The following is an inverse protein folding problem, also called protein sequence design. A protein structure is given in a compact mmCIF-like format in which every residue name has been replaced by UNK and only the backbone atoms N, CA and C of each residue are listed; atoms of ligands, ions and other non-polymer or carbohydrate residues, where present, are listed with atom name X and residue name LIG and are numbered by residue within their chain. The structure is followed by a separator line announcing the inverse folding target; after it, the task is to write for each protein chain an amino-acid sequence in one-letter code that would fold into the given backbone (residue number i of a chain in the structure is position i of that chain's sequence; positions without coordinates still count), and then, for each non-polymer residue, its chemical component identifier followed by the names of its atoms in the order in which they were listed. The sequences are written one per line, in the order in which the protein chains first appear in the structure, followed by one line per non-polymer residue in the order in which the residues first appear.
data_IF_073902481690
#
_entry.id   IF_073902481690
#
_cell.length_a   1.000
_cell.length_b   1.000
_cell.length_c   1.000
_cell.angle_alpha   90.00
_cell.angle_beta   90.00
_cell.angle_gamma   90.00
#
_symmetry.space_group_name_H-M   'P 1'
#
loop_
_entity.id
_entity.type
_entity.pdbx_description
1 polymer ?
#
# COMPACT_ATOMS: atom_id res chain seq x y z
N UNK A 1 -35.64 35.79 9.79
CA UNK A 1 -35.53 34.38 10.38
C UNK A 1 -36.83 33.44 9.95
N UNK A 2 -38.14 33.59 10.33
CA UNK A 2 -39.04 32.82 10.28
C UNK A 2 -39.76 32.50 8.79
N UNK A 3 -39.49 33.39 7.56
CA UNK A 3 -39.60 32.97 6.10
C UNK A 3 -38.43 31.66 5.56
N UNK A 4 -37.03 31.98 6.20
CA UNK A 4 -36.20 31.19 5.41
C UNK A 4 -36.32 29.80 5.87
N UNK A 5 -36.69 29.82 7.39
CA UNK A 5 -36.98 28.22 7.94
C UNK A 5 -38.28 27.52 6.99
N UNK A 6 -39.32 28.79 7.08
CA UNK A 6 -40.31 28.08 6.45
C UNK A 6 -40.28 28.20 4.74
N UNK A 7 -39.12 28.50 4.01
CA UNK A 7 -38.64 27.85 2.45
C UNK A 7 -38.19 26.39 3.05
N UNK A 8 -37.56 25.91 3.85
CA UNK A 8 -36.60 24.90 3.80
C UNK A 8 -37.28 23.64 4.51
N UNK A 9 -38.62 23.78 5.38
CA UNK A 9 -39.71 22.95 5.95
C UNK A 9 -40.72 22.40 5.14
N UNK A 10 -41.06 23.37 3.75
CA UNK A 10 -41.84 23.42 3.20
C UNK A 10 -42.02 22.59 1.94
N UNK A 11 -40.75 22.55 1.76
CA UNK A 11 -40.34 21.36 0.64
C UNK A 11 -39.72 19.82 1.10
N UNK A 12 -40.30 18.52 1.04
CA UNK A 12 -39.73 17.78 1.16
C UNK A 12 -38.36 17.21 1.04
N UNK A 13 -38.06 17.79 -0.03
CA UNK A 13 -36.17 17.15 -0.33
C UNK A 13 -35.45 18.26 0.24
N UNK A 14 -35.71 19.76 0.50
CA UNK A 14 -35.19 20.73 1.24
C UNK A 14 -34.88 20.18 2.81
N UNK A 15 -36.25 19.90 3.37
CA UNK A 15 -35.68 19.02 4.38
C UNK A 15 -35.31 18.21 5.12
N UNK A 16 -35.46 17.00 4.05
CA UNK A 16 -34.61 15.93 4.20
C UNK A 16 -33.12 16.38 3.89
N UNK A 17 -32.56 17.07 2.62
CA UNK A 17 -31.25 17.75 2.72
C UNK A 17 -30.51 18.48 4.02
N UNK A 18 -31.67 19.41 4.87
CA UNK A 18 -31.37 19.80 6.10
C UNK A 18 -30.96 18.58 6.99
N UNK A 19 -31.57 17.80 7.08
CA UNK A 19 -31.87 16.75 7.63
C UNK A 19 -30.27 15.78 7.79
N UNK A 20 -30.32 15.93 6.65
CA UNK A 20 -29.25 14.60 6.60
C UNK A 20 -28.23 15.76 6.59
N UNK A 21 -28.16 16.88 6.14
CA UNK A 21 -26.39 17.93 6.27
C UNK A 21 -25.84 18.19 7.75
N UNK A 22 -27.58 18.25 8.77
CA UNK A 22 -27.39 18.68 10.19
C UNK A 22 -26.73 17.18 11.20
N UNK A 23 -27.07 16.04 10.53
CA UNK A 23 -27.59 15.05 11.52
C UNK A 23 -25.37 14.45 10.79
N UNK A 24 -25.45 14.80 9.73
CA UNK A 24 -23.97 14.15 9.22
C UNK A 24 -22.62 15.40 9.96
N UNK A 25 -23.28 16.36 9.84
CA UNK A 25 -22.45 17.31 10.64
C UNK A 25 -22.30 16.99 12.28
N UNK A 26 -23.06 16.93 12.84
CA UNK A 26 -22.95 16.23 14.46
C UNK A 26 -22.36 14.74 14.42
N UNK A 27 -22.53 14.14 13.42
CA UNK A 27 -21.91 12.68 13.61
C UNK A 27 -20.61 13.50 13.06
N UNK A 28 -20.19 14.17 11.99
CA UNK A 28 -18.71 14.00 11.54
C UNK A 28 -18.02 14.97 13.03
N UNK A 29 -18.46 16.49 13.76
CA UNK A 29 -17.65 16.35 15.06
C UNK A 29 -18.01 15.30 15.87
N UNK A 30 -18.69 14.70 16.32
CA UNK A 30 -18.21 13.68 17.09
C UNK A 30 -17.23 12.70 16.55
N UNK A 31 -17.33 12.08 15.53
CA UNK A 31 -15.97 11.28 15.00
C UNK A 31 -14.55 12.11 15.15
N UNK A 32 -14.70 13.53 14.75
CA UNK A 32 -13.68 14.09 14.71
C UNK A 32 -12.91 14.44 16.48
N UNK A 33 -13.99 14.27 17.06
CA UNK A 33 -13.75 14.77 18.36
C UNK A 33 -13.32 13.23 19.00
N UNK A 34 -13.50 12.33 19.16
CA UNK A 34 -13.37 11.01 19.10
C UNK A 34 -11.77 10.91 19.06
N UNK A 35 -11.55 10.67 17.67
CA UNK A 35 -10.11 10.51 17.02
C UNK A 35 -8.85 11.49 17.36
N UNK A 36 -9.51 13.39 17.84
CA UNK A 36 -8.81 14.05 18.80
C UNK A 36 -8.30 13.60 20.01
N UNK A 37 -9.48 12.46 21.06
CA UNK A 37 -8.50 11.72 22.40
C UNK A 37 -8.43 11.12 21.93
N UNK A 38 -7.96 10.16 20.74
CA UNK A 38 -6.85 9.02 20.24
C UNK A 38 -7.62 7.82 21.08
N UNK A 39 -8.91 7.96 20.83
CA UNK A 39 -9.78 6.85 20.25
C UNK A 39 -10.13 6.50 18.98
N UNK A 40 -9.12 5.43 18.73
CA UNK A 40 -9.04 5.03 17.21
C UNK A 40 -9.69 2.86 17.57
N UNK A 41 -10.29 2.97 16.86
CA UNK A 41 -11.44 1.91 16.79
C UNK A 41 -10.55 0.67 16.15
N UNK A 42 -11.05 0.92 14.49
CA UNK A 42 -11.36 -0.28 13.39
C UNK A 42 -10.51 0.45 12.32
N UNK A 43 -9.78 -0.24 11.44
CA UNK A 43 -9.29 0.03 10.33
C UNK A 43 -10.48 0.55 9.02
N UNK A 44 -11.85 0.35 9.72
CA UNK A 44 -12.78 0.98 8.81
C UNK A 44 -12.98 2.67 9.42
N UNK A 45 -12.78 2.61 10.31
CA UNK A 45 -13.22 3.97 10.95
C UNK A 45 -12.96 5.29 10.73
N UNK A 46 -12.01 5.16 10.01
CA UNK A 46 -11.15 6.44 9.33
C UNK A 46 -12.18 6.42 7.44
N UNK A 47 -12.46 5.39 7.16
CA UNK A 47 -13.53 5.67 6.32
C UNK A 47 -14.89 6.00 6.28
N UNK A 48 -15.53 5.52 7.34
CA UNK A 48 -16.78 5.71 7.88
C UNK A 48 -16.45 7.29 8.43
N UNK A 49 -16.01 7.85 9.16
CA UNK A 49 -15.70 9.29 10.14
C UNK A 49 -15.40 10.54 8.34
N UNK A 50 -14.55 9.51 7.75
CA UNK A 50 -13.94 10.97 6.54
C UNK A 50 -14.14 11.00 5.50
N UNK A 51 -14.92 9.69 5.05
CA UNK A 51 -15.04 9.41 3.85
C UNK A 51 -17.05 9.42 3.60
N UNK A 52 -17.65 8.46 4.16
CA UNK A 52 -19.12 8.12 3.97
C UNK A 52 -19.86 9.41 4.70
N UNK A 53 -19.33 9.51 5.69
CA UNK A 53 -20.03 10.58 6.77
C UNK A 53 -20.24 12.19 6.24
N UNK A 54 -18.90 12.50 5.22
CA UNK A 54 -18.40 13.91 4.98
C UNK A 54 -19.39 13.77 3.46
N UNK A 55 -19.33 12.82 2.90
CA UNK A 55 -19.77 12.67 1.48
C UNK A 55 -21.61 12.74 1.55
N UNK A 56 -22.23 12.20 2.60
CA UNK A 56 -23.43 12.48 3.52
C UNK A 56 -23.88 13.78 3.50
N UNK A 57 -23.02 14.38 4.07
CA UNK A 57 -23.02 15.88 4.42
C UNK A 57 -22.68 16.63 3.11
N UNK A 58 -22.38 16.31 2.06
CA UNK A 58 -22.36 17.45 0.58
C UNK A 58 -22.73 16.88 -0.03
N UNK A 59 -23.71 15.30 -0.10
CA UNK A 59 -24.74 15.16 -0.43
C UNK A 59 -26.31 16.14 0.44
N UNK A 60 -26.37 16.03 1.56
CA UNK A 60 -27.43 16.67 1.78
C UNK A 60 -27.60 18.50 1.46
N UNK A 61 -26.29 19.13 1.51
CA UNK A 61 -26.28 20.58 1.27
C UNK A 61 -26.47 20.38 0.12
N UNK A 62 -26.03 19.77 -1.24
CA UNK A 62 -26.24 19.74 -2.55
C UNK A 62 -28.11 19.47 -2.65
N UNK A 63 -28.75 18.84 -1.72
CA UNK A 63 -30.18 18.70 -1.71
C UNK A 63 -31.19 19.84 -1.68
N UNK A 64 -30.51 20.55 -0.66
CA UNK A 64 -31.10 22.00 -0.35
C UNK A 64 -31.58 22.51 -1.18
N UNK A 65 -30.60 23.33 -2.14
CA UNK A 65 -30.75 23.78 -3.22
C UNK A 65 -31.62 23.56 -4.65
N UNK A 66 -31.39 22.17 -4.30
CA UNK A 66 -32.34 21.22 -5.85
C UNK A 66 -33.98 21.12 -5.42
N UNK A 67 -33.95 20.91 -3.80
CA UNK A 67 -35.85 20.77 -3.40
C UNK A 67 -36.88 22.75 -3.21
N UNK A 68 -35.14 23.56 -2.99
CA UNK A 68 -35.92 24.75 -3.73
C UNK A 68 -36.14 25.34 -4.77
N UNK A 69 -35.47 24.77 -5.81
CA UNK A 69 -35.28 25.33 -6.79
C UNK A 69 -36.47 24.36 -7.72
N UNK A 70 -36.91 23.08 -7.46
CA UNK A 70 -37.86 22.39 -7.85
C UNK A 70 -38.99 22.74 -7.02
N UNK A 71 -39.48 23.81 -5.55
CA UNK A 71 -40.48 23.85 -5.21
C UNK A 71 -40.63 25.48 -6.07
N UNK A 72 -39.52 26.44 -6.40
CA UNK A 72 -40.15 27.24 -7.11
C UNK A 72 -40.55 27.09 -8.28
N UNK A 73 -39.93 26.48 -9.36
CA UNK A 73 -40.65 25.92 -10.53
C UNK A 73 -41.76 24.80 -10.42
N UNK A 74 -42.49 24.61 -8.95
CA UNK A 74 -43.42 24.01 -8.94
C UNK A 74 -44.83 25.40 -8.86
N UNK A 75 -43.98 26.31 -7.95
CA UNK A 75 -45.01 27.35 -7.50
C UNK A 75 -44.98 28.60 -7.87
N UNK A 76 -43.84 28.94 -8.90
CA UNK A 76 -44.22 29.82 -9.69
C UNK A 76 -44.95 29.93 -10.89
N UNK A 77 -45.79 31.53 -10.78
CA UNK A 77 -46.65 31.98 -11.54
C UNK A 77 -45.53 32.41 -12.90
N UNK A 78 -46.37 32.34 -14.23
CA UNK A 78 -45.40 33.11 -14.95
C UNK A 78 -45.32 34.37 -15.09
N UNK A 79 -43.70 34.61 -15.04
CA UNK A 79 -43.62 36.10 -15.04
C UNK A 79 -43.19 36.59 -13.61
N UNK A 80 -42.35 35.32 -12.72
CA UNK A 80 -41.60 36.33 -11.70
C UNK A 80 -40.59 36.96 -12.09
N UNK A 81 -40.02 38.05 -11.50
CA UNK A 81 -39.00 38.88 -11.24
C UNK A 81 -37.46 37.95 -10.63
N UNK A 82 -36.27 38.20 -10.86
CA UNK A 82 -35.33 37.85 -10.42
C UNK A 82 -34.98 38.50 -8.97
N UNK A 83 -34.66 37.50 -7.98
CA UNK A 83 -34.71 38.18 -6.37
C UNK A 83 -33.48 39.54 -6.85
N UNK A 84 -34.62 40.89 -6.05
CA UNK A 84 -33.28 41.72 -5.86
C UNK A 84 -32.68 41.58 -4.89
N UNK A 85 -31.18 41.99 -5.00
CA UNK A 85 -30.24 41.76 -3.49
C UNK A 85 -30.09 43.34 -3.71
N UNK A 86 -30.93 44.02 -2.60
CA UNK A 86 -30.93 45.32 -1.43
C UNK A 86 -29.74 44.64 -0.25
N UNK A 87 -28.76 45.56 -0.98
CA UNK A 87 -27.93 45.11 0.70
C UNK A 87 -28.03 46.48 2.09
N UNK A 88 -28.72 47.58 1.25
CA UNK A 88 -29.17 48.57 2.30
C UNK A 88 -29.98 47.98 3.44
N UNK A 89 -31.22 46.89 3.05
CA UNK A 89 -31.98 46.60 3.97
C UNK A 89 -31.12 45.58 4.88
N UNK A 90 -32.06 45.63 6.35
CA UNK A 90 -31.30 45.06 7.31
C UNK A 90 -31.81 43.53 7.10
N UNK A 91 -32.73 43.24 6.76
CA UNK A 91 -33.26 41.84 5.94
C UNK A 91 -31.89 41.11 5.64
N UNK A 92 -31.87 41.79 4.43
CA UNK A 92 -31.14 41.21 3.46
C UNK A 92 -29.64 41.32 3.88
N UNK A 93 -28.94 42.34 4.13
CA UNK A 93 -28.02 41.90 5.01
C UNK A 93 -27.48 40.98 5.82
N UNK A 94 -28.40 41.22 6.78
CA UNK A 94 -28.52 39.23 7.93
C UNK A 94 -28.80 38.46 7.59
N UNK A 95 -29.39 38.10 6.25
CA UNK A 95 -29.23 36.83 5.74
C UNK A 95 -27.91 36.20 5.26
N UNK A 96 -28.14 37.28 4.16
CA UNK A 96 -26.91 37.31 3.88
C UNK A 96 -25.32 36.87 4.69
N UNK A 97 -24.95 37.67 5.57
CA UNK A 97 -24.08 37.60 6.63
C UNK A 97 -24.27 36.14 7.45
N UNK A 98 -25.67 35.25 7.74
CA UNK A 98 -25.97 34.42 8.05
C UNK A 98 -25.54 33.26 7.25
N UNK A 99 -25.60 33.27 5.56
CA UNK A 99 -25.25 32.60 4.64
C UNK A 99 -23.80 32.69 4.61
N UNK A 100 -23.13 33.29 4.89
CA UNK A 100 -22.06 33.56 4.44
C UNK A 100 -21.34 32.59 5.98
N UNK A 101 -21.63 33.07 6.76
CA UNK A 101 -21.03 32.42 7.95
C UNK A 101 -21.33 30.60 7.97
N UNK A 102 -22.50 30.57 7.50
CA UNK A 102 -23.07 28.89 7.87
C UNK A 102 -22.46 28.80 6.63
N UNK A 103 -21.96 29.30 4.91
CA UNK A 103 -20.81 28.92 4.44
C UNK A 103 -19.67 28.51 4.60
N UNK A 104 -18.88 29.34 5.48
CA UNK A 104 -17.52 29.13 6.06
C UNK A 104 -17.35 28.16 7.07
N UNK A 105 -18.56 27.87 7.51
CA UNK A 105 -18.61 26.25 8.36
C UNK A 105 -18.32 25.40 7.94
N UNK A 106 -19.19 25.31 7.17
CA UNK A 106 -19.51 24.33 5.85
C UNK A 106 -18.17 23.91 5.53
N UNK A 107 -17.66 24.74 4.68
CA UNK A 107 -16.32 24.68 3.93
C UNK A 107 -15.03 24.21 5.07
N UNK A 108 -15.36 25.04 6.32
CA UNK A 108 -14.05 24.32 6.96
C UNK A 108 -14.72 22.88 7.92
N UNK A 109 -15.80 22.55 8.01
CA UNK A 109 -16.18 21.17 7.74
C UNK A 109 -15.82 20.30 6.60
N UNK A 110 -15.90 20.75 5.46
CA UNK A 110 -15.56 19.69 4.14
C UNK A 110 -13.72 20.24 4.13
N UNK A 111 -13.27 20.69 4.73
CA UNK A 111 -11.60 20.90 4.47
C UNK A 111 -11.33 20.20 5.55
N UNK A 112 -11.11 19.99 6.55
CA UNK A 112 -11.34 19.09 7.67
C UNK A 112 -11.40 17.82 7.38
N UNK A 113 -12.39 17.46 7.15
CA UNK A 113 -12.82 15.98 6.70
C UNK A 113 -12.02 15.51 5.75
N UNK A 114 -11.69 16.28 4.03
CA UNK A 114 -11.00 15.70 3.19
C UNK A 114 -9.85 15.44 3.32
N UNK A 115 -9.12 16.43 4.16
CA UNK A 115 -7.56 16.61 4.74
C UNK A 115 -7.27 15.32 6.08
N UNK A 116 -8.63 15.42 6.87
CA UNK A 116 -8.23 13.90 7.54
C UNK A 116 -8.62 12.33 6.99
N UNK A 117 -9.51 12.12 5.42
CA UNK A 117 -9.71 11.28 4.44
C UNK A 117 -8.25 11.11 4.01
N UNK A 118 -8.01 12.06 3.48
CA UNK A 118 -6.11 11.90 2.99
C UNK A 118 -5.40 11.10 3.68
N UNK A 119 -5.56 11.63 5.10
CA UNK A 119 -4.23 11.34 6.02
C UNK A 119 -4.77 9.79 6.70
N UNK A 120 -5.93 9.62 6.37
CA UNK A 120 -6.28 7.94 6.79
C UNK A 120 -5.94 7.52 5.77
N UNK A 121 -6.17 7.46 4.83
CA UNK A 121 -6.07 6.48 3.30
C UNK A 121 -4.40 6.65 3.03
N UNK A 122 -3.73 7.28 3.93
CA UNK A 122 -1.92 7.48 3.46
C UNK A 122 -1.09 6.48 4.50
N UNK A 123 -2.01 6.16 5.23
CA UNK A 123 -1.65 5.36 6.81
C UNK A 123 -1.52 3.56 5.98
N UNK A 124 -0.41 2.85 6.68
CA UNK A 124 -0.29 1.67 6.82
C UNK A 124 -1.45 0.40 6.25
N UNK A 125 -2.32 0.73 7.88
CA UNK A 125 -3.25 0.25 8.50
C UNK A 125 -4.66 0.41 7.00
N UNK A 126 -4.93 1.88 6.20
CA UNK A 126 -5.96 1.45 5.33
C UNK A 126 -4.98 0.87 4.09
N UNK A 127 -3.75 0.69 3.60
CA UNK A 127 -3.01 -0.19 2.63
C UNK A 127 -3.41 -1.89 2.42
N UNK A 128 -2.72 -1.82 3.83
CA UNK A 128 -2.75 -3.31 4.21
C UNK A 128 -3.94 -3.87 4.71
N UNK A 129 -5.13 -3.37 5.52
CA UNK A 129 -5.91 -3.89 6.32
C UNK A 129 -7.63 -3.51 5.97
N UNK A 130 -7.49 -2.37 4.82
CA UNK A 130 -8.72 -1.99 4.15
C UNK A 130 -9.50 -3.05 3.20
N UNK A 131 -8.38 -3.66 2.74
CA UNK A 131 -9.09 -4.45 1.67
C UNK A 131 -8.07 -6.18 1.96
N UNK A 132 -8.66 -6.44 3.05
CA UNK A 132 -7.64 -7.06 4.06
C UNK A 132 -7.63 -8.76 2.81
N UNK A 133 -8.46 -9.28 2.04
CA UNK A 133 -8.52 -10.29 1.41
C UNK A 133 -7.81 -10.56 0.12
N UNK A 134 -7.18 -9.44 -0.24
CA UNK A 134 -6.04 -8.73 -1.77
C UNK A 134 -4.49 -8.99 -0.98
N UNK A 135 -5.04 -8.13 0.06
CA UNK A 135 -3.80 -7.24 0.57
C UNK A 135 -2.61 -7.90 1.72
N UNK A 136 -3.84 -9.29 2.19
CA UNK A 136 -3.22 -9.86 3.26
C UNK A 136 -1.61 -10.27 3.39
N UNK A 137 -1.37 -11.13 1.56
CA UNK A 137 0.13 -11.32 1.98
C UNK A 137 1.13 -10.32 1.76
N UNK A 138 0.46 -9.06 1.00
CA UNK A 138 1.90 -8.43 0.74
C UNK A 138 1.96 -7.52 2.35
N UNK A 139 0.89 -7.27 2.90
CA UNK A 139 0.90 -6.78 4.50
C UNK A 139 1.81 -7.00 5.33
N UNK A 140 1.05 -8.76 5.33
CA UNK A 140 1.99 -9.81 6.05
C UNK A 140 3.59 -9.81 6.17
N UNK A 141 4.15 -9.37 4.46
CA UNK A 141 5.22 -9.73 4.60
C UNK A 141 6.21 -8.17 4.52
N UNK A 142 5.26 -7.46 4.69
CA UNK A 142 5.63 -5.56 5.22
C UNK A 142 5.98 -5.58 6.32
N UNK A 143 5.06 -6.07 7.13
CA UNK A 143 5.13 -6.45 8.74
C UNK A 143 6.55 -7.10 8.90
N UNK A 144 7.23 -7.81 8.22
CA UNK A 144 8.35 -8.47 8.81
C UNK A 144 9.74 -7.95 8.01
N UNK A 145 9.59 -7.16 6.67
CA UNK A 145 10.27 -6.39 6.09
C UNK A 145 11.40 -5.63 6.96
N UNK A 146 12.24 -5.01 6.48
CA UNK A 146 13.47 -3.95 7.01
C UNK A 146 12.86 -3.13 6.83
N UNK A 147 11.47 -2.85 5.98
CA UNK A 147 11.00 -1.36 5.76
C UNK A 147 9.50 -0.93 6.53
N UNK A 148 9.46 -2.33 7.92
CA UNK A 148 8.21 -2.15 8.64
C UNK A 148 7.33 -0.61 8.87
N UNK A 149 8.07 -0.02 9.14
CA UNK A 149 8.27 1.17 9.76
C UNK A 149 8.03 2.41 9.13
N UNK A 150 8.24 1.81 7.59
CA UNK A 150 7.87 3.02 6.68
C UNK A 150 6.74 3.08 5.98
N UNK A 151 5.75 4.55 5.44
CA UNK A 151 4.28 4.06 5.38
C UNK A 151 4.56 3.63 3.88
N UNK A 152 3.30 2.89 3.52
CA UNK A 152 3.14 2.62 1.99
C UNK A 152 3.39 3.23 1.04
N UNK A 153 2.85 4.54 1.30
CA UNK A 153 2.80 6.01 0.71
C UNK A 153 3.80 6.73 0.12
N UNK A 154 4.76 6.19 0.88
CA UNK A 154 6.45 6.88 0.92
C UNK A 154 6.66 6.28 -0.43
N UNK A 155 7.00 5.03 -0.64
CA UNK A 155 7.20 4.55 -1.67
C UNK A 155 6.17 4.18 -2.60
N UNK A 156 4.77 4.37 -2.72
CA UNK A 156 3.21 4.16 -3.77
C UNK A 156 3.10 4.94 -4.23
N UNK A 157 2.95 6.26 -3.76
CA UNK A 157 2.44 7.20 -4.01
C UNK A 157 3.37 8.31 -4.47
N UNK A 158 4.45 9.14 -2.99
CA UNK A 158 5.34 10.14 -2.97
C UNK A 158 4.57 11.27 -2.98
N UNK A 159 5.43 12.55 -2.58
CA UNK A 159 4.83 13.78 -1.99
C UNK A 159 4.78 14.56 -3.73
N UNK A 160 3.53 15.45 -3.64
CA UNK A 160 3.10 16.33 -4.74
C UNK A 160 2.17 16.10 -5.60
N UNK A 161 1.36 16.95 -6.05
CA UNK A 161 -0.31 17.12 -6.05
C UNK A 161 -0.26 16.30 -7.44
N UNK A 162 0.48 15.80 -8.38
CA UNK A 162 0.69 15.39 -9.69
C UNK A 162 0.30 13.80 -9.03
N UNK A 163 1.24 13.69 -8.17
CA UNK A 163 1.48 11.85 -7.60
C UNK A 163 0.21 11.68 -7.02
N UNK A 164 -0.25 12.78 -6.21
CA UNK A 164 -1.69 12.69 -5.42
C UNK A 164 -2.56 12.38 -6.34
N UNK A 165 -2.53 13.35 -7.14
CA UNK A 165 -4.22 12.95 -8.59
C UNK A 165 -3.79 11.46 -9.32
N UNK A 166 -2.94 11.41 -9.57
CA UNK A 166 -2.60 9.55 -9.77
C UNK A 166 -2.78 8.70 -9.13
N UNK A 167 -2.51 8.88 -7.75
CA UNK A 167 -2.74 8.01 -6.88
C UNK A 167 -4.24 7.58 -6.63
N UNK A 168 -5.35 8.65 -6.47
CA UNK A 168 -6.61 8.54 -6.46
C UNK A 168 -7.51 8.13 -7.52
N UNK A 169 -7.48 8.36 -9.07
CA UNK A 169 -7.46 8.03 -9.85
C UNK A 169 -7.21 5.97 -9.95
N UNK A 170 -6.22 5.81 -9.80
CA UNK A 170 -5.85 4.68 -9.90
C UNK A 170 -6.28 3.40 -8.66
N UNK A 171 -6.49 4.21 -7.07
CA UNK A 171 -7.34 3.76 -6.53
C UNK A 171 -8.37 3.76 -6.82
N UNK A 172 -9.03 4.54 -7.32
CA UNK A 172 -10.21 4.40 -7.70
C UNK A 172 -10.81 3.01 -8.48
N UNK A 173 -9.88 3.13 -9.59
CA UNK A 173 -9.80 1.85 -10.42
C UNK A 173 -9.79 0.82 -9.56
N UNK A 174 -8.73 0.28 -8.72
CA UNK A 174 -8.53 -0.55 -7.51
C UNK A 174 -9.44 -0.69 -6.79
N UNK A 175 -10.52 0.27 -6.63
CA UNK A 175 -11.63 -0.42 -6.02
C UNK A 175 -12.34 -1.04 -6.32
N UNK A 176 -12.51 -0.65 -7.95
CA UNK A 176 -13.40 -1.23 -9.06
C UNK A 176 -12.92 -2.91 -9.46
N UNK A 177 -12.04 -2.95 -9.75
CA UNK A 177 -11.42 -3.97 -9.60
C UNK A 177 -10.81 -4.88 -8.44
N UNK A 178 -11.27 -4.71 -7.69
CA UNK A 178 -11.53 -5.24 -6.18
C UNK A 178 -12.78 -6.14 -5.95
N UNK A 179 -14.01 -4.47 -6.02
CA UNK A 179 -15.20 -5.10 -6.53
C UNK A 179 -15.89 -5.78 -7.55
N UNK A 180 -15.19 -5.94 -8.31
CA UNK A 180 -15.61 -7.11 -9.90
C UNK A 180 -14.31 -8.32 -10.20
N UNK A 181 -13.43 -8.07 -9.46
CA UNK A 181 -12.80 -9.77 -9.79
C UNK A 181 -11.90 -8.73 -10.86
N UNK A 182 -11.66 -7.96 -11.14
CA UNK A 182 -10.60 -7.63 -12.37
C UNK A 182 -9.43 -7.28 -12.40
N UNK A 183 -8.44 -7.88 -11.01
CA UNK A 183 -7.46 -8.26 -10.92
C UNK A 183 -6.44 -9.47 -11.02
N UNK A 184 -5.35 -9.84 -11.55
CA UNK A 184 -4.82 -10.69 -12.12
C UNK A 184 -4.22 -11.25 -11.00
N UNK A 185 -4.24 -12.68 -11.09
CA UNK A 185 -3.19 -13.78 -10.04
C UNK A 185 -2.55 -14.61 -10.44
N UNK A 186 -1.13 -14.37 -10.63
CA UNK A 186 -0.53 -13.71 -9.80
C UNK A 186 -0.22 -12.18 -10.28
N UNK A 187 0.40 -11.25 -9.48
CA UNK A 187 0.62 -9.78 -9.86
C UNK A 187 1.55 -10.02 -10.47
N UNK A 188 1.62 -9.63 -12.17
CA UNK A 188 2.35 -9.22 -13.18
C UNK A 188 3.86 -8.77 -12.89
N UNK A 189 4.66 -9.61 -13.56
CA UNK A 189 6.30 -8.53 -13.20
C UNK A 189 7.21 -8.07 -14.13
N UNK A 190 7.49 -6.96 -14.54
CA UNK A 190 7.45 -6.02 -13.98
C UNK A 190 6.63 -5.09 -13.22
N UNK A 191 6.74 -4.31 -11.88
CA UNK A 191 5.84 -3.34 -11.16
C UNK A 191 6.24 -2.21 -12.33
N UNK A 192 5.23 -1.57 -13.31
CA UNK A 192 5.01 -0.63 -14.16
C UNK A 192 4.94 0.99 -13.31
N UNK A 193 4.08 0.78 -12.23
CA UNK A 193 3.56 1.80 -11.19
C UNK A 193 4.34 2.86 -10.36
N UNK A 194 5.34 1.86 -10.25
CA UNK A 194 6.57 2.17 -9.27
C UNK A 194 7.15 3.20 -9.82
N UNK A 195 7.70 4.78 -8.72
CA UNK A 195 8.45 5.80 -9.18
C UNK A 195 9.50 5.58 -9.00
N UNK A 196 10.49 6.17 -9.59
CA UNK A 196 11.79 5.78 -10.39
C UNK A 196 12.52 5.81 -8.73
N UNK A 197 13.89 4.54 -8.66
CA UNK A 197 13.95 4.48 -7.17
C UNK A 197 14.88 6.19 -6.79
N UNK A 198 15.22 7.17 -7.73
CA UNK A 198 15.88 8.86 -7.69
C UNK A 198 15.06 9.22 -6.42
N UNK A 199 13.41 8.63 -6.83
CA UNK A 199 12.25 9.47 -5.77
C UNK A 199 11.87 8.91 -4.92
N UNK A 200 12.44 7.38 -4.85
CA UNK A 200 11.93 6.69 -3.40
C UNK A 200 12.86 6.03 -2.51
N UNK A 201 13.83 5.40 -3.30
CA UNK A 201 15.14 4.39 -2.62
C UNK A 201 15.79 5.70 -2.11
N UNK A 202 15.96 6.24 -3.20
CA UNK A 202 17.63 7.62 -2.70
C UNK A 202 16.61 8.69 -1.73
N UNK A 203 16.18 8.43 -1.21
CA UNK A 203 15.54 9.82 -0.22
C UNK A 203 16.23 9.09 1.21
N UNK A 204 16.67 7.91 1.16
CA UNK A 204 16.65 7.12 2.44
C UNK A 204 18.31 6.55 2.20
N UNK A 205 18.61 6.14 1.04
CA UNK A 205 19.80 5.05 0.91
C UNK A 205 20.50 6.00 -0.05
N UNK A 206 21.41 6.00 0.39
CA UNK A 206 22.46 7.31 -0.40
C UNK A 206 23.54 6.41 -1.39
N UNK A 207 23.40 6.44 -2.75
CA UNK A 207 23.99 5.77 -3.25
C UNK A 207 25.43 5.58 -2.93
N UNK A 208 25.94 6.66 -2.98
CA UNK A 208 27.20 7.22 -3.29
C UNK A 208 28.23 7.15 -2.01
N UNK A 209 27.22 6.02 -1.01
CA UNK A 209 28.03 6.17 0.51
C UNK A 209 28.81 4.37 0.35
N UNK A 210 29.48 4.10 0.03
CA UNK A 210 30.08 2.70 0.06
C UNK A 210 29.51 2.10 1.14
N UNK A 211 29.07 0.77 1.42
CA UNK A 211 28.55 0.04 2.69
C UNK A 211 29.44 -1.36 3.34
N UNK A 212 30.84 -1.52 2.19
CA UNK A 212 31.89 -2.42 2.27
C UNK A 212 31.20 -3.60 1.72
N UNK A 213 32.26 -4.98 1.81
CA UNK A 213 31.73 -5.86 1.58
C UNK A 213 30.51 -6.66 2.73
N UNK A 214 29.71 -7.61 2.18
CA UNK A 214 28.72 -7.92 3.31
C UNK A 214 29.23 -9.22 3.64
N UNK A 215 29.16 -10.20 4.35
CA UNK A 215 29.22 -12.01 5.05
C UNK A 215 27.50 -11.83 4.92
N UNK A 216 27.47 -12.67 4.53
CA UNK A 216 26.02 -13.48 4.88
C UNK A 216 25.98 -14.93 5.34
N UNK A 217 26.03 -15.09 6.66
CA UNK A 217 25.83 -16.88 7.15
C UNK A 217 24.31 -17.30 6.57
N UNK A 218 23.84 -18.35 5.59
CA UNK A 218 23.15 -18.90 5.25
C UNK A 218 23.10 -20.41 6.24
N UNK A 219 22.06 -20.49 7.31
CA UNK A 219 22.10 -21.53 8.20
C UNK A 219 20.88 -22.45 7.72
N UNK A 220 20.98 -23.85 7.56
CA UNK A 220 20.04 -24.83 6.97
C UNK A 220 19.89 -26.08 7.93
N UNK A 221 19.02 -26.68 7.88
CA UNK A 221 18.91 -28.08 8.64
C UNK A 221 18.78 -29.28 8.01
N UNK A 222 19.65 -30.29 8.06
CA UNK A 222 18.92 -31.26 7.06
C UNK A 222 17.83 -32.08 7.86
N UNK A 223 17.18 -32.98 6.82
CA UNK A 223 15.79 -33.36 7.07
C UNK A 223 16.01 -35.02 7.68
N UNK A 224 17.42 -35.03 8.85
CA UNK A 224 17.43 -36.39 9.22
C UNK A 224 17.11 -36.17 10.70
N UNK A 225 17.61 -36.95 11.76
CA UNK A 225 16.64 -37.12 13.11
C UNK A 225 16.95 -36.49 14.22
N UNK A 226 18.61 -36.34 14.18
CA UNK A 226 19.17 -34.68 14.69
C UNK A 226 18.82 -33.19 13.97
N UNK A 227 18.22 -33.20 12.95
CA UNK A 227 18.38 -31.86 11.87
C UNK A 227 19.25 -31.29 12.08
N UNK A 228 20.39 -31.80 11.40
CA UNK A 228 22.11 -31.60 11.27
C UNK A 228 22.10 -30.14 10.76
N UNK A 229 22.97 -29.25 11.32
CA UNK A 229 23.05 -27.81 11.44
C UNK A 229 24.22 -28.12 9.24
N UNK A 230 23.35 -26.91 8.90
CA UNK A 230 24.11 -26.73 7.51
C UNK A 230 24.64 -25.03 7.14
N UNK A 231 26.22 -24.45 7.26
CA UNK A 231 26.12 -23.39 7.01
C UNK A 231 26.90 -23.29 5.85
N UNK A 232 26.28 -22.29 4.87
CA UNK A 232 27.07 -21.73 3.53
C UNK A 232 27.39 -20.11 4.26
N UNK A 233 28.67 -20.08 3.94
CA UNK A 233 28.91 -18.47 4.00
C UNK A 233 29.29 -17.87 2.78
N UNK A 234 28.68 -16.40 2.51
CA UNK A 234 28.86 -16.39 1.42
C UNK A 234 29.48 -14.57 1.87
N UNK A 235 30.62 -14.42 0.96
CA UNK A 235 30.72 -12.65 1.10
C UNK A 235 30.20 -12.25 -0.35
N UNK A 236 29.37 -11.68 -0.15
CA UNK A 236 28.75 -10.67 -1.10
C UNK A 236 29.34 -9.16 -1.40
N UNK A 237 30.56 -8.68 -2.55
CA UNK A 237 30.97 -7.58 -2.99
C UNK A 237 30.22 -6.42 -3.32
N UNK A 238 29.13 -6.49 -2.15
CA UNK A 238 27.89 -4.90 -2.59
C UNK A 238 28.66 -4.39 -3.95
N UNK A 239 29.78 -3.28 -3.02
CA UNK A 239 30.64 -2.39 -4.24
C UNK A 239 29.95 -1.33 -3.98
N UNK A 240 30.00 -0.25 -4.98
CA UNK A 240 29.70 1.36 -5.17
C UNK A 240 31.09 1.95 -5.27
N UNK A 241 30.50 3.37 -4.86
CA UNK A 241 32.01 4.12 -5.58
C UNK A 241 32.86 4.16 -4.17
N UNK A 242 33.79 3.90 -4.37
CA UNK A 242 35.12 3.86 -3.80
C UNK A 242 36.75 4.20 -4.47
N UNK A 243 36.62 5.79 -3.76
CA UNK A 243 37.94 6.47 -4.48
C UNK A 243 37.09 7.00 -5.79
N UNK A 244 38.13 6.81 -6.45
CA UNK A 244 38.16 7.16 -7.88
C UNK A 244 37.32 6.12 -8.76
N UNK A 245 37.23 4.75 -8.09
CA UNK A 245 36.42 3.70 -8.86
C UNK A 245 35.01 2.73 -8.15
N UNK A 246 34.35 3.08 -8.86
CA UNK A 246 33.11 2.00 -8.54
C UNK A 246 33.69 0.62 -8.76
N UNK A 247 32.78 -0.41 -8.14
CA UNK A 247 33.03 -2.11 -7.98
C UNK A 247 31.54 -2.46 -7.55
N UNK A 248 32.06 -3.85 -8.12
CA UNK A 248 30.89 -4.65 -7.23
C UNK A 248 29.61 -4.67 -7.58
N UNK A 249 28.48 -4.92 -7.28
CA UNK A 249 27.36 -5.04 -7.79
C UNK A 249 26.63 -4.07 -8.08
N UNK A 250 27.00 -2.81 -6.89
CA UNK A 250 26.47 -1.57 -7.06
C UNK A 250 27.20 -0.62 -8.11
N UNK A 251 27.49 -1.56 -8.99
CA UNK A 251 28.16 -0.59 -10.36
C UNK A 251 27.13 0.06 -10.91
N UNK A 252 25.87 -0.39 -11.00
CA UNK A 252 24.96 0.99 -11.41
C UNK A 252 24.42 2.60 -10.98
N UNK A 253 24.99 2.53 -9.73
CA UNK A 253 24.36 3.68 -9.11
C UNK A 253 25.90 4.73 -8.91
N UNK A 254 26.80 4.09 -9.57
CA UNK A 254 27.99 5.56 -9.87
C UNK A 254 27.51 6.32 -10.66
N UNK A 255 27.48 7.72 -10.58
CA UNK A 255 27.08 8.81 -11.51
C UNK A 255 28.03 9.12 -12.69
N UNK A 256 29.29 8.22 -12.45
CA UNK A 256 30.37 8.40 -14.00
C UNK A 256 29.75 6.88 -14.24
N UNK A 257 28.83 5.97 -14.29
CA UNK A 257 28.53 4.72 -15.20
C UNK A 257 26.99 4.89 -15.25
N UNK A 258 26.65 4.47 -16.49
CA UNK A 258 25.66 4.20 -17.02
C UNK A 258 25.42 2.78 -17.39
N UNK A 259 23.88 2.60 -16.53
CA UNK A 259 24.28 0.47 -17.04
C UNK A 259 22.86 0.69 -18.00
N UNK A 260 22.60 0.43 -18.88
CA UNK A 260 21.30 0.13 -19.76
C UNK A 260 21.28 -1.23 -20.47
N UNK A 261 19.71 -1.60 -19.86
CA UNK A 261 19.98 -3.49 -20.95
C UNK A 261 18.31 -3.20 -21.71
N UNK A 262 18.52 -4.22 -22.03
CA UNK A 262 17.28 -4.72 -23.55
C UNK A 262 17.12 -6.32 -22.99
N UNK A 263 15.37 -6.40 -22.62
CA UNK A 263 14.98 -7.51 -21.94
C UNK A 263 13.86 -8.36 -22.58
N UNK A 264 13.60 -9.66 -22.66
CA UNK A 264 11.73 -9.72 -22.44
C UNK A 264 10.96 -8.62 -21.78
N UNK A 265 9.26 -8.78 -21.87
CA UNK A 265 8.47 -7.45 -21.21
C UNK A 265 8.71 -7.94 -19.86
N UNK A 266 9.41 -9.23 -19.54
CA UNK A 266 8.90 -9.60 -17.75
C UNK A 266 10.05 -9.39 -17.11
N UNK A 267 11.11 -8.37 -18.02
CA UNK A 267 12.49 -8.41 -17.74
C UNK A 267 13.28 -9.22 -16.96
N UNK A 268 13.39 -10.87 -17.12
CA UNK A 268 13.65 -12.00 -16.63
C UNK A 268 15.27 -12.97 -17.29
N UNK A 269 14.65 -12.18 -18.61
CA UNK A 269 15.51 -12.53 -19.88
C UNK A 269 16.22 -11.35 -20.72
N UNK A 270 17.41 -11.08 -20.06
CA UNK A 270 18.54 -9.82 -19.98
C UNK A 270 19.32 -10.26 -21.70
N UNK A 271 18.84 -9.48 -22.88
CA UNK A 271 19.73 -10.14 -24.06
C UNK A 271 20.74 -9.39 -24.45
N UNK A 272 20.82 -8.24 -23.92
CA UNK A 272 21.83 -7.19 -24.25
C UNK A 272 22.19 -6.33 -22.94
N UNK A 273 23.23 -5.56 -22.25
CA UNK A 273 23.76 -4.91 -21.42
C UNK A 273 24.90 -4.48 -21.81
N UNK A 274 24.69 -2.45 -21.88
CA UNK A 274 25.77 -1.35 -22.29
C UNK A 274 25.65 -0.65 -21.12
N UNK A 275 27.30 -0.81 -21.05
CA UNK A 275 27.55 0.51 -20.00
C UNK A 275 28.49 1.52 -20.46
N UNK A 276 27.99 2.74 -20.36
CA UNK A 276 29.13 4.12 -20.58
C UNK A 276 29.39 4.49 -19.41
N UNK A 277 30.80 4.54 -19.51
CA UNK A 277 31.94 5.36 -18.51
C UNK A 277 31.89 6.51 -18.39
N UNK A 278 32.69 7.62 -17.44
CA UNK A 278 32.75 8.71 -17.19
C UNK A 278 33.23 9.46 -18.40
N UNK A 279 34.37 8.52 -19.15
CA UNK A 279 34.77 9.09 -20.32
C UNK A 279 34.35 8.81 -21.84
N UNK A 280 32.84 8.02 -21.72
CA UNK A 280 32.02 8.13 -22.85
C UNK A 280 32.23 6.82 -23.51
N UNK A 281 33.41 6.23 -22.78
CA UNK A 281 33.85 4.78 -23.45
C UNK A 281 32.16 3.93 -23.15
N UNK A 282 31.70 3.05 -24.21
CA UNK A 282 31.10 2.35 -24.25
C UNK A 282 31.32 0.73 -24.52
N UNK A 283 31.19 -0.12 -23.67
CA UNK A 283 31.13 -1.65 -23.74
C UNK A 283 29.87 -2.09 -23.97
N UNK A 284 29.65 -2.81 -24.68
CA UNK A 284 28.36 -4.26 -24.81
C UNK A 284 29.04 -5.57 -24.34
N UNK A 285 27.73 -6.21 -24.27
CA UNK A 285 27.72 -7.54 -23.29
C UNK A 285 26.58 -8.09 -24.33
N UNK A 286 26.54 -8.98 -24.81
CA UNK A 286 25.45 -9.80 -25.38
C UNK A 286 25.26 -11.43 -24.63
N UNK A 287 23.95 -11.97 -24.53
CA UNK A 287 23.90 -13.12 -24.01
C UNK A 287 24.11 -13.95 -24.89
N UNK A 288 24.52 -14.92 -24.59
CA UNK A 288 25.05 -16.51 -24.84
C UNK A 288 24.16 -16.73 -26.62
N UNK A 289 22.94 -16.88 -26.26
CA UNK A 289 22.04 -17.19 -27.43
C UNK A 289 21.61 -15.62 -28.04
N UNK A 290 21.74 -14.50 -27.49
CA UNK A 290 21.60 -12.90 -28.07
C UNK A 290 22.28 -12.61 -28.75
N UNK A 291 23.20 -12.80 -29.25
CA UNK A 291 24.12 -12.22 -30.25
C UNK A 291 23.74 -11.48 -31.56
N UNK A 292 24.13 -10.51 -31.58
CA UNK A 292 23.86 -9.52 -32.31
C UNK A 292 22.67 -10.01 -33.70
N UNK A 293 21.66 -9.41 -33.46
CA UNK A 293 20.53 -10.04 -34.35
C UNK A 293 18.99 -9.62 -33.73
N UNK A 294 17.79 -10.04 -34.12
CA UNK A 294 16.54 -9.77 -33.88
C UNK A 294 16.22 -9.71 -32.22
N UNK A 295 16.16 -10.60 -31.42
CA UNK A 295 15.98 -10.92 -30.42
C UNK A 295 16.87 -9.39 -29.48
N UNK A 296 18.19 -9.43 -29.55
CA UNK A 296 18.73 -7.74 -29.19
C UNK A 296 18.00 -6.60 -29.20
N UNK A 297 17.21 -6.78 -30.90
CA UNK A 297 16.49 -5.62 -31.59
C UNK A 297 15.05 -5.39 -31.09
N UNK A 298 14.32 -7.00 -30.79
CA UNK A 298 13.52 -6.40 -30.16
C UNK A 298 13.00 -5.51 -28.97
N UNK A 299 13.95 -5.79 -27.98
CA UNK A 299 13.54 -5.01 -26.65
C UNK A 299 13.86 -3.84 -26.60
N UNK A 300 13.26 -2.70 -25.48
CA UNK A 300 12.90 -1.52 -25.34
C UNK A 300 14.40 -1.23 -24.56
N UNK A 301 15.20 0.00 -24.47
CA UNK A 301 16.57 -0.02 -23.90
C UNK A 301 15.59 0.41 -22.35
N UNK A 302 15.97 -0.16 -21.24
CA UNK A 302 16.05 0.09 -20.26
C UNK A 302 17.18 0.80 -19.13
N UNK A 303 17.32 1.77 -18.58
CA UNK A 303 18.46 2.27 -17.71
C UNK A 303 18.14 1.30 -16.04
N UNK A 304 19.18 0.65 -15.97
CA UNK A 304 19.28 -0.24 -15.02
C UNK A 304 18.87 0.66 -13.27
N UNK A 305 17.50 0.52 -12.75
CA UNK A 305 17.31 0.76 -11.50
C UNK A 305 17.79 -0.10 -10.45
N UNK A 306 17.34 0.42 -9.35
CA UNK A 306 17.52 -0.41 -8.02
C UNK A 306 16.42 -1.24 -7.85
N UNK A 307 15.11 -1.04 -8.41
CA UNK A 307 14.19 -2.02 -8.40
C UNK A 307 13.89 -3.17 -9.62
N UNK A 308 15.35 -3.20 -10.16
CA UNK A 308 15.77 -3.91 -11.15
C UNK A 308 16.20 -5.13 -10.65
N UNK A 309 17.02 -5.25 -9.12
CA UNK A 309 17.64 -6.50 -8.26
C UNK A 309 16.86 -6.29 -6.86
N UNK A 310 16.34 -5.06 -6.52
CA UNK A 310 15.46 -5.04 -5.34
C UNK A 310 13.82 -5.11 -5.44
N UNK A 311 13.75 -6.18 -6.45
CA UNK A 311 11.93 -6.19 -6.79
C UNK A 311 11.15 -6.22 -5.94
N UNK A 312 11.34 -6.84 -4.63
CA UNK A 312 10.59 -6.96 -3.69
C UNK A 312 11.24 -6.69 -2.18
N UNK A 313 11.58 -4.92 -1.76
CA UNK A 313 12.49 -4.95 -1.09
C UNK A 313 12.11 -4.65 0.93
N UNK A 314 10.69 -4.92 0.55
CA UNK A 314 9.77 -4.80 1.68
C UNK A 314 8.82 -5.65 2.03
N UNK A 315 8.35 -6.43 0.75
CA UNK A 315 7.45 -7.33 0.58
C UNK A 315 8.26 -8.44 0.30
N UNK A 316 9.56 -9.13 1.28
CA UNK A 316 9.94 -10.50 1.35
C UNK A 316 9.30 -11.35 1.64
N UNK A 317 8.89 -12.60 0.39
CA UNK A 317 8.43 -14.05 0.63
C UNK A 317 9.41 -15.02 0.68
N UNK A 318 8.71 -15.62 1.70
CA UNK A 318 9.81 -16.22 2.44
C UNK A 318 9.51 -17.99 1.62
N UNK A 319 10.60 -18.56 1.76
CA UNK A 319 9.88 -20.54 1.50
C UNK A 319 10.02 -21.20 2.77
N UNK A 320 8.63 -22.00 2.62
CA UNK A 320 8.68 -22.84 3.72
C UNK A 320 10.28 -23.52 4.58
N UNK A 321 10.80 -23.42 3.81
CA UNK A 321 12.10 -24.02 3.96
C UNK A 321 13.16 -23.01 5.11
N UNK A 322 13.18 -21.64 4.04
CA UNK A 322 13.64 -20.57 5.19
C UNK A 322 12.98 -20.30 6.49
N UNK A 323 11.58 -20.47 6.64
CA UNK A 323 10.60 -20.20 7.37
C UNK A 323 11.06 -20.99 8.92
N UNK A 324 10.90 -22.09 8.51
CA UNK A 324 11.67 -23.79 9.03
C UNK A 324 12.77 -23.59 10.04
N UNK A 325 13.53 -23.43 9.01
CA UNK A 325 14.89 -23.27 8.76
C UNK A 325 15.37 -21.60 10.32
N UNK A 326 14.43 -20.95 10.07
CA UNK A 326 14.94 -19.60 10.41
C UNK A 326 14.06 -20.07 12.33
N UNK A 327 12.76 -20.40 12.24
CA UNK A 327 12.19 -20.98 13.24
C UNK A 327 13.09 -21.76 14.71
N UNK A 328 13.98 -22.58 13.97
CA UNK A 328 14.74 -23.62 14.24
C UNK A 328 16.34 -22.50 14.65
N UNK A 329 16.56 -21.89 14.08
CA UNK A 329 17.88 -21.27 14.50
C UNK A 329 17.72 -20.67 15.90
N UNK A 330 16.27 -19.29 15.38
CA UNK A 330 15.88 -18.46 16.58
C UNK A 330 15.57 -18.95 17.95
N UNK A 331 15.10 -20.68 18.04
CA UNK A 331 14.62 -21.83 19.08
C UNK A 331 13.25 -21.18 19.20
N UNK A 332 12.87 -20.58 18.12
CA UNK A 332 11.20 -21.26 18.61
C UNK A 332 10.66 -22.16 18.36
N UNK A 333 11.56 -23.09 17.55
CA UNK A 333 11.45 -25.04 17.55
C UNK A 333 12.41 -25.16 18.05
N UNK A 334 12.44 -25.92 18.91
CA UNK A 334 13.46 -27.17 19.84
C UNK A 334 14.04 -27.80 18.69
N UNK A 335 15.38 -27.85 18.58
CA UNK A 335 16.08 -28.10 17.49
C UNK A 335 16.70 -29.56 17.87
N UNK A 336 16.39 -30.63 18.97
CA UNK A 336 16.45 -31.46 19.20
C UNK A 336 15.06 -32.66 19.36
N UNK A 337 14.32 -31.85 18.68
CA UNK A 337 13.07 -32.69 18.39
C UNK A 337 13.46 -33.65 16.62
N UNK A 338 12.94 -34.64 17.46
CA UNK A 338 13.35 -35.95 16.36
C UNK A 338 12.52 -35.38 15.06
N UNK A 339 13.48 -35.01 14.10
CA UNK A 339 12.83 -35.17 12.39
C UNK A 339 11.90 -33.60 12.39
N UNK A 340 11.92 -32.86 13.38
CA UNK A 340 11.04 -31.44 13.11
C UNK A 340 10.98 -30.63 11.98
N UNK A 341 12.37 -30.52 11.31
CA UNK A 341 12.46 -29.76 9.91
C UNK A 341 11.34 -30.82 8.87
N UNK A 342 11.82 -32.01 9.15
CA UNK A 342 11.38 -33.02 7.83
C UNK A 342 9.85 -32.82 8.12
N UNK A 343 9.13 -33.41 9.21
CA UNK A 343 7.90 -32.88 10.04
C UNK A 343 7.06 -31.78 9.46
N UNK A 344 8.04 -30.99 9.85
CA UNK A 344 7.30 -29.41 9.99
C UNK A 344 7.67 -29.04 8.19
N UNK A 345 8.25 -28.77 7.62
CA UNK A 345 8.24 -29.28 5.86
C UNK A 345 6.88 -29.67 5.18
N UNK A 346 6.79 -30.77 5.68
CA UNK A 346 5.58 -31.66 5.09
C UNK A 346 4.35 -31.39 5.70
N UNK A 347 4.38 -31.03 6.79
CA UNK A 347 2.78 -30.10 6.76
C UNK A 347 2.46 -28.96 6.79
N UNK A 348 3.58 -27.64 6.18
CA UNK A 348 3.00 -26.30 5.84
C UNK A 348 2.87 -26.91 4.71
N UNK A 349 3.83 -27.43 3.77
CA UNK A 349 3.45 -27.24 2.48
C UNK A 349 2.26 -28.48 2.28
N UNK A 350 1.52 -28.94 2.86
CA UNK A 350 0.35 -29.56 2.63
C UNK A 350 -1.15 -28.69 2.30
N UNK A 351 -1.88 -29.16 1.55
CA UNK A 351 -2.99 -27.95 1.06
C UNK A 351 -3.74 -28.52 1.88
N UNK A 352 -4.59 -26.84 2.37
CA UNK A 352 -5.05 -26.75 3.28
C UNK A 352 -6.57 -25.55 2.77
N UNK A 353 -7.66 -26.02 3.07
CA UNK A 353 -8.95 -24.89 2.71
C UNK A 353 -8.86 -23.62 3.07
N UNK A 354 -8.19 -23.32 4.36
CA UNK A 354 -7.78 -21.61 4.66
C UNK A 354 -6.65 -21.69 6.07
N UNK A 355 -6.33 -20.71 6.53
CA UNK A 355 -5.18 -20.61 7.48
C UNK A 355 -5.50 -21.01 8.49
N UNK A 356 -6.71 -21.39 9.27
CA UNK A 356 -7.09 -21.76 10.54
C UNK A 356 -7.19 -23.33 10.36
N UNK A 357 -7.86 -24.03 9.12
CA UNK A 357 -7.32 -24.94 9.10
C UNK A 357 -5.46 -25.85 8.57
N UNK A 358 -5.18 -25.05 8.07
CA UNK A 358 -3.77 -25.15 7.77
C UNK A 358 -2.75 -24.79 9.91
N UNK A 359 -3.00 -23.70 10.55
CA UNK A 359 -3.22 -23.27 11.64
C UNK A 359 -3.45 -24.93 12.64
N UNK A 360 -4.20 -25.34 12.49
CA UNK A 360 -4.99 -26.65 13.02
C UNK A 360 -4.39 -27.96 12.72
N UNK A 361 -4.51 -28.44 11.26
CA UNK A 361 -4.22 -29.52 10.33
C UNK A 361 -2.39 -29.39 10.76
N UNK A 362 -1.28 -28.25 10.93
CA UNK A 362 0.00 -28.32 10.85
C UNK A 362 -0.02 -29.05 12.79
N UNK A 363 -0.54 -28.16 13.80
CA UNK A 363 -0.35 -28.61 15.57
C UNK A 363 -0.86 -30.22 15.42
N UNK A 364 -2.50 -30.48 15.10
CA UNK A 364 -2.76 -31.93 14.91
C UNK A 364 -1.57 -32.98 14.12
N UNK A 365 -0.88 -32.57 12.64
CA UNK A 365 -0.10 -33.55 12.49
C UNK A 365 1.23 -33.70 13.17
N UNK A 366 1.60 -32.77 13.88
CA UNK A 366 2.92 -32.46 14.11
C UNK A 366 2.87 -33.54 16.03
N UNK A 367 1.87 -32.88 16.47
CA UNK A 367 1.38 -33.73 17.51
C UNK A 367 1.31 -35.06 17.22
N UNK A 368 0.52 -35.62 16.36
CA UNK A 368 0.46 -37.23 16.29
C UNK A 368 1.43 -38.18 15.12
N UNK A 369 2.79 -37.23 15.19
CA UNK A 369 3.93 -38.09 15.05
C UNK A 369 4.60 -37.92 15.98
N UNK A 370 4.59 -37.54 17.39
CA UNK A 370 5.63 -37.14 18.16
C UNK A 370 4.70 -38.07 19.25
N UNK A 371 3.22 -38.27 19.44
CA UNK A 371 2.56 -39.28 19.93
C UNK A 371 3.04 -41.12 19.62
N UNK A 372 2.59 -40.74 18.44
CA UNK A 372 3.18 -42.33 17.48
C UNK A 372 4.65 -42.64 17.72
N UNK A 373 5.44 -41.72 17.41
CA UNK A 373 7.16 -42.65 17.37
C UNK A 373 7.66 -41.83 18.56
N UNK A 374 7.36 -40.83 19.20
CA UNK A 374 8.22 -40.59 20.35
C UNK A 374 7.29 -39.99 21.68
N UNK A 375 6.73 -40.88 22.11
CA UNK A 375 5.97 -41.11 23.37
C UNK A 375 5.99 -40.44 24.56
N UNK A 376 7.49 -40.86 24.75
CA UNK A 376 8.44 -40.28 26.47
C UNK A 376 8.27 -38.91 25.73
N UNK A 377 8.73 -38.06 24.74
CA UNK A 377 9.39 -37.07 24.26
C UNK A 377 8.02 -36.22 24.56
N UNK A 378 7.06 -36.43 23.64
CA UNK A 378 5.91 -35.78 23.48
C UNK A 378 4.86 -35.93 24.84
N UNK A 379 5.51 -36.92 25.93
CA UNK A 379 4.63 -36.83 27.57
C UNK A 379 5.40 -35.60 28.38
N UNK A 380 6.86 -35.82 28.04
CA UNK A 380 7.97 -34.89 28.93
C UNK A 380 7.98 -33.12 28.30
N UNK A 381 7.12 -33.05 27.16
CA UNK A 381 7.11 -31.64 26.70
C UNK A 381 6.09 -31.24 26.54
N UNK A 382 4.85 -31.72 27.20
CA UNK A 382 3.39 -31.26 26.56
C UNK A 382 3.29 -30.16 26.95
#
# INVERSE_FOLDING_TARGET
MRSFFAALTRNPISLAGSAIATAAATIFLVFFSLDMMGLHGHPYFGILAYLVVPALFVAGLLLIPIGLRRARRVQAPAGQEFPVLDFNEDTTRNRFMLFFALTVVNVVIVAVASYKAVEVMDTTAFCGQACHSVMAPEHTAFQRGAHASVRCVDCHIGPGAGWFVKSKLSGSWQLISVALDLYPTPIPTPVHNLRPARETCEQCHWPQKFVGDKLKVLTKYKEDEVNSELKTVLLLRVGGIQGRASKGIHWHVDPANQIRYRSDESREEIYEVERTNGAGEVERWFAADAREGDKASAGLWRQMDCVDCHNRPSHTFHTPEEEIDRALLEGRIARDLPFVRREGLRLIKAEYADSEAARAGIRAGLGSFYDQGYAELARGRA
#
